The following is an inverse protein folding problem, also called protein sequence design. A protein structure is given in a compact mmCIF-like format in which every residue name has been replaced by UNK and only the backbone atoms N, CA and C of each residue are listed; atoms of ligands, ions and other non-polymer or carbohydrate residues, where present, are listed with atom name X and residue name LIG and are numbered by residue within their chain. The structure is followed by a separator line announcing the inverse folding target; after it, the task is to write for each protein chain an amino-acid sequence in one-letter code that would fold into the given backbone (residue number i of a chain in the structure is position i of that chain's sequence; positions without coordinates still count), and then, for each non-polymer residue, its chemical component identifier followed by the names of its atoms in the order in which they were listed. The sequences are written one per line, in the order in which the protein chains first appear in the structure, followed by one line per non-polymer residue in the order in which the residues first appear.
data_IF_428789965651
#
_entry.id   IF_428789965651
#
_cell.length_a   1.000
_cell.length_b   1.000
_cell.length_c   1.000
_cell.angle_alpha   90.00
_cell.angle_beta   90.00
_cell.angle_gamma   90.00
#
_symmetry.space_group_name_H-M   'P 1'
#
loop_
_entity.id
_entity.type
_entity.pdbx_description
1 polymer ?
#
# COMPACT_ATOMS: atom_id res chain seq x y z
N UNK A 1 4.87 16.72 -18.90
CA UNK A 1 4.30 15.21 -18.29
C UNK A 1 3.40 15.15 -17.85
N UNK A 2 2.56 13.99 -18.16
CA UNK A 2 1.22 13.70 -17.52
C UNK A 2 1.31 12.21 -16.62
N UNK A 3 0.02 12.26 -16.02
CA UNK A 3 -0.11 10.79 -15.79
C UNK A 3 -0.01 9.63 -16.30
N UNK A 4 0.20 9.32 -17.31
CA UNK A 4 0.55 8.68 -17.97
C UNK A 4 1.97 8.02 -17.48
N UNK A 5 3.03 9.04 -18.10
CA UNK A 5 4.21 8.57 -17.65
C UNK A 5 4.75 8.63 -16.75
N UNK A 6 3.50 8.73 -15.44
CA UNK A 6 4.21 8.21 -14.22
C UNK A 6 3.44 7.21 -13.72
N UNK A 7 2.65 6.56 -14.74
CA UNK A 7 1.79 5.40 -14.29
C UNK A 7 2.99 4.54 -14.81
N UNK A 8 3.41 5.32 -16.03
CA UNK A 8 4.31 3.77 -16.93
C UNK A 8 5.62 3.70 -16.22
N UNK A 9 5.77 4.63 -15.10
CA UNK A 9 7.01 4.34 -14.46
C UNK A 9 6.80 3.01 -12.90
N UNK A 10 5.14 3.20 -12.48
CA UNK A 10 4.93 2.41 -11.72
C UNK A 10 5.36 0.68 -12.45
N UNK A 11 5.36 -0.17 -11.12
CA UNK A 11 5.25 -1.35 -11.91
C UNK A 11 3.90 -1.93 -11.90
N UNK A 12 3.52 -2.37 -12.64
CA UNK A 12 1.87 -2.60 -12.81
C UNK A 12 1.24 -3.26 -11.69
N UNK A 13 2.15 -4.09 -11.27
CA UNK A 13 1.70 -5.05 -10.24
C UNK A 13 1.49 -4.45 -9.07
N UNK A 14 1.37 -2.85 -9.13
CA UNK A 14 1.60 -2.07 -7.92
C UNK A 14 0.40 -1.17 -8.27
N UNK A 15 0.08 -0.98 -9.52
CA UNK A 15 -0.89 0.06 -9.09
C UNK A 15 -2.05 -0.04 -8.67
N UNK A 16 -2.82 -1.24 -8.59
CA UNK A 16 -3.82 -1.24 -8.02
C UNK A 16 -4.13 -0.96 -6.34
N UNK A 17 -3.22 -1.39 -5.67
CA UNK A 17 -3.11 -1.56 -4.34
C UNK A 17 -2.78 -0.40 -4.09
N UNK A 18 -1.74 0.52 -5.13
CA UNK A 18 -1.46 1.91 -4.46
C UNK A 18 -2.62 2.96 -4.69
N UNK A 19 -3.31 2.85 -5.81
CA UNK A 19 -4.45 3.35 -5.78
C UNK A 19 -5.79 2.85 -4.82
N UNK A 20 -5.69 1.91 -4.59
CA UNK A 20 -6.81 1.72 -3.08
C UNK A 20 -6.32 1.97 -1.60
N UNK A 21 -4.88 2.32 -1.96
CA UNK A 21 -4.69 3.01 -0.51
C UNK A 21 -4.61 4.69 -0.46
N UNK A 22 -4.43 5.24 -1.63
CA UNK A 22 -5.17 6.42 -1.91
C UNK A 22 -6.36 7.22 -1.85
N UNK A 23 -7.36 6.25 -1.95
CA UNK A 23 -8.54 6.48 -1.59
C UNK A 23 -8.57 6.58 -0.40
N UNK A 24 -8.12 6.13 0.63
CA UNK A 24 -8.17 6.49 1.85
C UNK A 24 -8.14 7.76 2.04
N UNK A 25 -8.49 8.43 2.95
CA UNK A 25 -7.86 9.82 3.47
C UNK A 25 -6.94 9.71 4.16
N UNK A 26 -5.94 10.84 4.05
CA UNK A 26 -4.63 10.66 5.09
C UNK A 26 -4.06 9.91 4.27
N UNK A 27 -4.04 8.95 3.41
CA UNK A 27 -3.15 7.96 2.90
C UNK A 27 -2.35 8.47 1.56
N UNK A 28 -0.95 8.57 1.55
CA UNK A 28 -0.31 9.02 0.00
C UNK A 28 0.69 7.87 0.23
N UNK A 29 0.33 7.42 -1.21
CA UNK A 29 1.59 6.64 -1.37
C UNK A 29 2.60 7.52 -2.04
N UNK A 30 3.85 7.09 -2.53
CA UNK A 30 4.97 8.04 -2.39
C UNK A 30 5.86 7.06 -3.44
N UNK A 31 5.95 6.01 -3.19
CA UNK A 31 6.90 4.91 -4.41
C UNK A 31 6.89 3.55 -3.87
N UNK A 32 6.64 2.51 -4.99
CA UNK A 32 6.33 1.21 -4.59
C UNK A 32 7.33 0.39 -5.65
N UNK A 33 7.31 -1.00 -5.56
CA UNK A 33 8.42 -2.22 -6.20
C UNK A 33 8.02 -3.14 -6.18
N UNK A 34 7.32 -4.03 -7.11
CA UNK A 34 7.17 -5.29 -6.71
C UNK A 34 7.91 -6.55 -6.53
N UNK A 35 9.16 -6.06 -6.62
CA UNK A 35 10.16 -6.75 -6.37
C UNK A 35 11.05 -7.77 -7.26
N UNK A 36 10.17 -7.86 -8.61
CA UNK A 36 10.38 -8.98 -9.36
C UNK A 36 10.82 -9.70 -9.65
N UNK A 37 9.84 -10.37 -8.45
CA UNK A 37 9.89 -11.55 -8.27
C UNK A 37 11.48 -12.34 -7.42
N UNK A 38 12.22 -10.96 -6.81
CA UNK A 38 13.21 -11.66 -6.41
C UNK A 38 13.15 -10.84 -5.08
N UNK A 39 12.78 -10.09 -4.78
CA UNK A 39 12.72 -9.34 -3.55
C UNK A 39 11.29 -8.89 -3.00
N UNK A 40 11.41 -8.43 -1.91
CA UNK A 40 9.79 -8.27 -1.38
C UNK A 40 8.93 -7.20 -2.09
N UNK A 41 7.97 -7.06 -2.14
CA UNK A 41 6.81 -6.46 -2.96
C UNK A 41 6.74 -5.05 -1.35
N UNK A 42 7.02 -3.63 -1.75
CA UNK A 42 7.13 -2.84 -1.30
C UNK A 42 6.40 -1.67 -2.18
N UNK A 43 5.37 -0.79 -0.61
CA UNK A 43 4.77 0.28 -1.00
C UNK A 43 5.04 1.36 -0.33
N UNK A 44 5.62 2.36 0.05
CA UNK A 44 6.20 2.86 0.70
C UNK A 44 5.22 4.49 0.81
N UNK A 45 4.64 4.94 2.05
CA UNK A 45 3.79 5.67 1.99
C UNK A 45 3.77 6.48 2.83
N UNK A 46 2.60 7.31 3.06
CA UNK A 46 2.78 8.55 4.23
C UNK A 46 1.28 8.79 4.95
N UNK A 47 1.36 8.85 5.90
CA UNK A 47 -0.08 8.82 6.91
C UNK A 47 -0.04 10.59 6.88
N UNK A 48 -1.06 11.45 6.65
CA UNK A 48 -1.07 12.46 7.25
C UNK A 48 -1.71 12.74 8.70
N UNK A 49 -2.35 11.58 8.99
CA UNK A 49 -3.13 11.43 10.36
C UNK A 49 -2.96 9.93 10.93
N UNK A 50 -2.55 10.09 11.70
CA UNK A 50 -2.24 8.73 12.21
C UNK A 50 -3.09 7.84 12.72
N UNK A 51 -4.35 8.56 12.97
CA UNK A 51 -5.72 7.36 13.39
C UNK A 51 -5.69 6.90 11.72
N UNK A 52 -5.42 7.29 10.35
CA UNK A 52 -5.87 6.44 9.23
C UNK A 52 -5.05 5.09 9.35
N UNK A 53 -4.26 5.00 10.41
CA UNK A 53 -3.46 3.94 9.99
C UNK A 53 -4.03 2.23 10.59
N UNK A 54 -5.16 2.33 11.66
CA UNK A 54 -5.15 0.83 11.64
C UNK A 54 -6.54 0.56 10.94
N UNK A 55 -6.97 1.70 10.31
CA UNK A 55 -8.08 0.46 9.18
C UNK A 55 -6.93 0.42 8.06
N UNK A 56 -5.52 0.60 7.62
CA UNK A 56 -5.41 0.43 6.63
C UNK A 56 -4.49 -0.87 7.26
N UNK A 57 -3.80 -0.86 8.06
CA UNK A 57 -2.76 -2.05 8.58
C UNK A 57 -4.29 -3.50 8.77
N UNK A 58 -5.31 -2.76 8.82
CA UNK A 58 -6.10 -4.35 9.30
C UNK A 58 -5.68 -5.18 8.14
N UNK A 59 -5.81 -4.70 6.76
CA UNK A 59 -6.36 -5.49 5.98
C UNK A 59 -4.98 -6.23 5.48
N UNK A 60 -4.10 -5.86 6.23
CA UNK A 60 -2.36 -6.75 5.92
C UNK A 60 -2.11 -7.43 7.26
N UNK A 61 -2.71 -7.31 8.03
CA UNK A 61 -3.15 -8.45 9.13
C UNK A 61 -3.42 -9.76 9.03
N UNK A 62 -2.77 -10.51 8.83
CA UNK A 62 -2.89 -12.47 9.17
C UNK A 62 -4.04 -12.49 9.78
N UNK A 63 -3.68 -11.91 10.95
CA UNK A 63 -5.02 -12.95 11.98
C UNK A 63 -6.07 -12.37 11.49
N UNK A 64 -6.58 -11.09 11.03
CA UNK A 64 -8.20 -10.73 10.63
C UNK A 64 -8.19 -10.93 9.06
N UNK A 65 -7.81 -10.56 8.19
CA UNK A 65 -7.48 -11.27 6.80
C UNK A 65 -7.13 -12.23 6.00
N UNK A 66 -6.16 -12.94 6.72
CA UNK A 66 -5.52 -14.06 6.33
C UNK A 66 -4.30 -14.20 5.45
N UNK A 67 -3.91 -12.86 4.97
CA UNK A 67 -2.85 -12.37 4.06
C UNK A 67 -1.42 -12.60 5.21
N UNK A 68 -1.04 -13.17 5.08
CA UNK A 68 0.23 -13.28 5.93
C UNK A 68 1.62 -13.82 4.86
N UNK A 69 2.11 -12.73 6.31
CA UNK A 69 3.98 -12.33 5.27
C UNK A 69 4.00 -11.29 4.51
N UNK A 70 2.95 -10.06 5.09
CA UNK A 70 2.89 -8.43 5.18
C UNK A 70 3.03 -8.41 6.50
N UNK A 71 3.93 -7.44 6.20
CA UNK A 71 4.11 -6.18 7.31
C UNK A 71 4.35 -4.62 7.17
N UNK A 72 4.23 -4.09 8.18
CA UNK A 72 4.43 -2.60 8.26
C UNK A 72 6.01 -1.94 8.98
N UNK A 73 6.59 -1.31 7.88
CA UNK A 73 7.81 -0.37 8.50
C UNK A 73 7.70 0.82 8.77
N UNK A 74 8.40 1.15 9.73
CA UNK A 74 8.51 2.73 10.19
C UNK A 74 9.83 3.08 9.38
N UNK A 75 9.71 4.06 8.57
CA UNK A 75 11.21 4.57 7.73
C UNK A 75 11.79 5.73 8.05
N UNK A 76 12.57 6.19 8.07
CA UNK A 76 13.13 7.60 7.81
C UNK A 76 13.92 7.59 6.52
N UNK A 77 12.86 8.94 6.33
CA UNK A 77 13.90 9.55 5.06
C UNK A 77 15.15 10.49 5.14
N UNK A 78 16.30 10.27 5.21
CA UNK A 78 17.52 11.07 5.84
C UNK A 78 17.01 12.11 6.73
N UNK A 79 16.62 11.83 7.82
CA UNK A 79 15.81 12.55 8.85
C UNK A 79 15.21 14.25 8.44
N UNK A 80 14.94 13.89 7.21
CA UNK A 80 14.78 15.35 6.68
C UNK A 80 13.15 16.04 6.86
N UNK A 81 12.59 14.05 6.37
CA UNK A 81 11.19 14.20 5.75
C UNK A 81 9.78 14.07 7.18
N UNK A 82 8.83 13.95 7.28
CA UNK A 82 8.09 13.15 7.99
C UNK A 82 8.58 11.68 7.99
N UNK A 83 7.97 11.10 8.90
CA UNK A 83 7.83 9.62 9.33
C UNK A 83 7.00 8.88 8.09
N UNK A 84 7.84 8.24 7.23
CA UNK A 84 7.76 7.45 5.93
C UNK A 84 7.30 5.66 6.48
N UNK A 85 6.04 4.95 6.20
CA UNK A 85 5.68 3.98 5.96
C UNK A 85 6.30 3.10 5.26
N UNK A 86 6.67 1.61 5.38
CA UNK A 86 6.74 0.83 4.24
C UNK A 86 5.94 -0.46 4.37
N UNK A 87 5.30 -0.84 3.48
CA UNK A 87 4.32 -2.25 3.42
C UNK A 87 5.61 -2.85 2.66
N UNK A 88 5.50 -3.94 3.41
CA UNK A 88 6.73 -5.22 2.88
C UNK A 88 5.43 -6.26 2.62
N UNK A 89 5.46 -7.03 1.60
CA UNK A 89 4.91 -8.07 1.76
C UNK A 89 5.74 -9.00 0.74
N UNK A 90 5.27 -10.70 0.86
CA UNK A 90 6.04 -11.41 0.08
C UNK A 90 6.62 -11.53 -1.30
N UNK A 91 7.55 -12.23 -1.68
CA UNK A 91 8.03 -11.90 -2.87
C UNK A 91 7.22 -13.17 -4.16
N UNK A 92 7.49 -12.25 -5.08
CA UNK A 92 7.10 -12.90 -6.32
C UNK A 92 4.72 -12.78 -6.56
N UNK A 93 4.73 -14.26 -6.84
CA UNK A 93 3.37 -13.82 -7.70
C UNK A 93 2.26 -13.96 -6.16
N UNK A 94 2.78 -14.87 -5.19
CA UNK A 94 1.85 -14.82 -4.08
C UNK A 94 1.34 -13.15 -3.67
N UNK A 95 2.23 -12.16 -3.54
CA UNK A 95 2.10 -11.03 -3.73
C UNK A 95 1.46 -10.12 -4.55
N UNK A 96 1.83 -10.33 -5.42
CA UNK A 96 0.64 -9.70 -6.82
C UNK A 96 -0.72 -10.99 -6.41
N UNK A 97 -0.84 -11.15 -6.24
CA UNK A 97 -2.43 -11.80 -5.71
C UNK A 97 -3.11 -11.55 -4.99
N UNK A 98 -2.03 -11.52 -3.67
CA UNK A 98 -2.72 -10.74 -2.55
C UNK A 98 -2.95 -9.27 -2.92
N UNK A 99 -2.20 -8.45 -3.52
CA UNK A 99 -2.25 -7.42 -3.51
C UNK A 99 -3.59 -6.55 -3.85
N UNK A 100 -4.07 -7.63 -5.10
CA UNK A 100 -5.37 -7.70 -5.72
C UNK A 100 -6.73 -7.80 -4.58
N UNK A 101 -6.18 -8.75 -3.89
CA UNK A 101 -7.49 -8.94 -3.27
C UNK A 101 -7.62 -7.76 -1.83
N UNK A 102 -6.30 -7.26 -1.47
CA UNK A 102 -6.25 -6.24 -0.66
C UNK A 102 -6.60 -4.85 -1.14
N UNK A 103 -6.44 -4.74 -1.99
CA UNK A 103 -6.86 -3.42 -3.30
C UNK A 103 -8.48 -3.33 -2.73
N UNK A 104 -9.54 -4.44 -3.55
CA UNK A 104 -10.58 -4.67 -3.33
C UNK A 104 -10.80 -4.23 -1.92
N UNK A 105 -10.74 -5.17 -0.87
CA UNK A 105 -11.15 -4.90 0.34
C UNK A 105 -10.85 -3.29 1.05
N UNK A 106 -9.40 -2.64 0.79
CA UNK A 106 -9.86 -1.30 0.50
C UNK A 106 -10.83 -0.40 0.09
N UNK A 107 -11.17 -0.46 -0.95
CA UNK A 107 -11.91 0.00 -1.84
C UNK A 107 -13.28 -0.15 -1.31
N UNK A 108 -13.57 -1.46 -0.72
CA UNK A 108 -14.90 -1.27 -0.16
C UNK A 108 -15.02 -0.67 1.07
N UNK A 109 -13.73 -0.80 1.89
CA UNK A 109 -13.45 0.03 3.27
C UNK A 109 -13.74 2.35 2.55
N UNK A 110 -13.33 2.14 1.72
CA UNK A 110 -13.07 4.05 1.53
C UNK A 110 -14.71 3.83 0.96
N UNK A 111 -15.76 2.94 0.26
CA UNK A 111 -16.70 3.45 0.08
C UNK A 111 -17.85 3.70 1.06
N UNK A 112 -17.57 2.69 2.24
CA UNK A 112 -18.17 2.72 3.42
C UNK A 112 -18.50 3.97 4.22
N UNK A 113 -17.19 4.82 4.17
CA UNK A 113 -16.91 6.03 4.78
C UNK A 113 -17.52 7.18 4.00
N UNK A 114 -17.07 6.98 2.48
CA UNK A 114 -17.71 7.90 1.26
C UNK A 114 -19.49 8.27 1.80
N UNK A 115 -20.13 6.91 2.09
CA UNK A 115 -21.40 7.07 2.29
C UNK A 115 -21.99 7.40 3.74
N UNK A 116 -20.75 7.88 4.45
CA UNK A 116 -21.41 8.52 6.06
C UNK A 116 -20.91 9.85 5.73
#
# INVERSE_FOLDING_TARGET
MNKVEMINDMDKECIELCDAMNFLSDIRTIESCCGHNKTPYQIWFRAKNLKALPKLLYYFDGCHCGFYGWKVLVTTDCGMSPVTFCIEGPVGEQAYSESKKIAELLREEAKKFKKN
#
